data_IF_785099866492
#
_entry.id   IF_785099866492
#
_cell.length_a   1.000
_cell.length_b   1.000
_cell.length_c   1.000
_cell.angle_alpha   90.00
_cell.angle_beta   90.00
_cell.angle_gamma   90.00
#
_symmetry.space_group_name_H-M   'P 1'
#
loop_
_entity.id
_entity.type
_entity.pdbx_description
1 polymer ?
#
# COMPACT_ATOMS: atom_id res chain seq x y z
N UNK A 1 -11.66 12.64 -61.39
CA UNK A 1 -12.16 12.18 -60.09
C UNK A 1 -11.43 11.44 -59.62
N UNK A 2 -10.23 10.82 -59.51
CA UNK A 2 -9.38 10.02 -58.69
C UNK A 2 -8.04 10.50 -58.15
N UNK A 3 -7.75 11.77 -58.67
CA UNK A 3 -6.02 12.11 -57.63
C UNK A 3 -7.04 12.56 -56.14
N UNK A 4 -7.77 12.86 -56.04
CA UNK A 4 -8.45 13.14 -54.40
C UNK A 4 -8.70 12.62 -53.44
N UNK A 5 -8.84 11.09 -54.26
CA UNK A 5 -8.66 9.92 -53.11
C UNK A 5 -7.77 9.34 -52.59
N UNK A 6 -6.44 9.52 -53.72
CA UNK A 6 -5.09 9.10 -53.35
C UNK A 6 -4.51 9.86 -52.07
N UNK A 7 -4.96 10.79 -51.71
CA UNK A 7 -4.54 12.32 -50.87
C UNK A 7 -5.55 12.02 -49.43
N UNK A 8 -6.21 11.26 -49.17
CA UNK A 8 -6.96 11.42 -48.18
C UNK A 8 -6.27 10.01 -47.71
N UNK A 9 -6.14 8.75 -48.11
CA UNK A 9 -5.51 7.69 -47.41
C UNK A 9 -4.47 7.49 -47.42
N UNK A 10 -3.67 8.54 -47.92
CA UNK A 10 -1.82 9.26 -47.52
C UNK A 10 -1.64 9.37 -45.97
N UNK A 11 -2.92 10.25 -45.85
CA UNK A 11 -3.13 10.89 -44.50
C UNK A 11 -3.76 10.37 -43.13
N UNK A 12 -4.25 9.44 -43.79
CA UNK A 12 -5.04 8.34 -42.29
C UNK A 12 -3.66 7.32 -42.56
N UNK A 13 -2.63 6.80 -42.92
CA UNK A 13 -1.73 5.93 -42.82
C UNK A 13 -0.60 6.65 -42.04
N UNK A 14 -0.83 7.87 -42.05
CA UNK A 14 0.56 8.73 -41.10
C UNK A 14 -0.17 9.20 -39.57
N UNK A 15 -1.47 9.02 -39.33
CA UNK A 15 -1.60 8.69 -37.88
C UNK A 15 -1.90 7.82 -36.92
N UNK A 16 -1.43 6.74 -37.87
CA UNK A 16 -1.28 5.30 -37.10
C UNK A 16 0.24 5.31 -37.04
N UNK A 17 1.23 5.53 -37.45
CA UNK A 17 2.59 5.48 -36.51
C UNK A 17 2.91 6.69 -35.44
N UNK A 18 1.76 6.89 -34.66
CA UNK A 18 2.41 7.44 -33.32
C UNK A 18 2.75 5.78 -32.75
N UNK A 19 4.18 6.18 -32.92
CA UNK A 19 5.07 5.53 -32.19
C UNK A 19 4.61 5.49 -30.74
N UNK A 20 3.77 5.21 -30.10
CA UNK A 20 3.45 5.15 -28.42
C UNK A 20 5.19 5.17 -27.68
N UNK A 21 5.83 6.26 -27.67
CA UNK A 21 7.04 6.07 -26.86
C UNK A 21 6.58 5.87 -25.22
N UNK A 22 5.88 4.27 -25.13
CA UNK A 22 6.01 4.25 -24.03
C UNK A 22 7.22 4.60 -23.00
N UNK A 23 7.24 5.49 -22.40
CA UNK A 23 8.36 5.94 -21.70
C UNK A 23 8.39 4.54 -21.30
N UNK A 24 9.91 4.28 -21.41
CA UNK A 24 10.42 2.72 -20.25
C UNK A 24 10.32 3.51 -18.85
N UNK A 25 9.38 2.64 -17.92
CA UNK A 25 10.15 3.53 -16.59
C UNK A 25 11.02 3.44 -16.09
N UNK A 26 12.05 4.43 -15.52
CA UNK A 26 13.01 4.15 -14.97
C UNK A 26 13.25 3.04 -14.33
N UNK A 27 14.69 2.30 -14.97
CA UNK A 27 14.78 1.35 -14.39
C UNK A 27 14.93 1.17 -12.67
N UNK A 28 14.21 0.65 -12.22
CA UNK A 28 14.15 0.39 -10.42
C UNK A 28 15.09 -0.26 -10.52
N UNK A 29 16.63 -0.02 -10.78
CA UNK A 29 17.95 -0.61 -10.65
C UNK A 29 18.25 -0.21 -9.32
N UNK A 30 18.49 -0.02 -7.84
CA UNK A 30 18.96 0.50 -7.27
C UNK A 30 20.23 -1.19 -7.45
N UNK A 31 21.15 -0.76 -8.30
CA UNK A 31 22.55 -1.54 -8.88
C UNK A 31 23.18 -1.69 -7.39
N UNK A 32 23.23 -2.34 -5.96
CA UNK A 32 24.15 -2.62 -5.38
C UNK A 32 25.47 -1.92 -6.18
N UNK A 33 26.22 -1.02 -5.45
CA UNK A 33 27.54 -0.55 -5.60
C UNK A 33 28.47 -1.48 -5.91
N UNK A 34 29.34 -0.87 -6.73
CA UNK A 34 29.99 -2.66 -8.29
C UNK A 34 30.66 -2.97 -6.87
N UNK A 35 30.48 -4.64 -6.91
CA UNK A 35 30.99 -5.44 -6.19
C UNK A 35 30.06 -6.03 -4.77
N UNK A 36 28.80 -5.58 -4.54
CA UNK A 36 28.20 -5.54 -3.52
C UNK A 36 26.86 -6.42 -3.91
N UNK A 37 26.51 -7.71 -3.36
CA UNK A 37 25.56 -9.17 -3.66
C UNK A 37 24.03 -8.32 -3.44
N UNK A 38 23.74 -7.34 -2.36
CA UNK A 38 22.99 -7.26 -1.44
C UNK A 38 22.78 -5.51 -0.78
N UNK A 39 21.45 -4.55 -0.38
CA UNK A 39 20.34 -5.30 -1.30
C UNK A 39 20.28 -5.18 -2.78
N UNK A 40 19.59 -6.22 -3.20
CA UNK A 40 19.09 -5.84 -4.60
C UNK A 40 17.56 -6.36 -5.01
N UNK A 41 17.54 -5.65 -6.03
CA UNK A 41 16.13 -5.65 -6.61
C UNK A 41 16.21 -6.73 -7.92
N UNK A 42 15.76 -7.51 -7.87
CA UNK A 42 15.65 -8.59 -9.39
C UNK A 42 14.20 -8.38 -10.22
N UNK A 43 14.08 -7.96 -11.22
CA UNK A 43 12.77 -8.26 -12.16
C UNK A 43 12.07 -10.05 -11.71
N UNK A 44 11.21 -10.09 -11.62
CA UNK A 44 9.96 -11.06 -11.57
C UNK A 44 10.60 -12.26 -13.11
N UNK A 45 10.59 -13.36 -12.97
CA UNK A 45 11.15 -14.30 -13.89
C UNK A 45 9.90 -14.18 -15.18
N UNK A 46 8.88 -13.98 -14.71
CA UNK A 46 7.38 -14.48 -15.07
C UNK A 46 7.30 -14.00 -16.86
N UNK A 47 6.65 -15.32 -17.25
CA UNK A 47 5.89 -14.41 -18.79
C UNK A 47 4.48 -13.96 -18.83
N UNK A 48 3.69 -13.49 -19.22
CA UNK A 48 2.47 -12.97 -19.21
C UNK A 48 1.47 -14.23 -18.79
N UNK A 49 0.58 -13.93 -18.23
CA UNK A 49 -0.14 -14.77 -17.54
C UNK A 49 -1.15 -15.55 -18.16
N UNK A 50 -1.62 -16.45 -18.03
CA UNK A 50 -2.55 -17.10 -19.53
C UNK A 50 -4.26 -16.49 -19.36
N UNK A 51 -4.49 -15.93 -20.56
CA UNK A 51 -5.78 -15.55 -20.67
C UNK A 51 -7.21 -15.58 -20.34
N UNK A 52 -7.12 -16.79 -19.22
CA UNK A 52 -8.28 -17.10 -18.48
C UNK A 52 -8.61 -15.91 -17.43
N UNK A 53 -7.16 -15.36 -16.79
CA UNK A 53 -7.26 -14.88 -15.97
C UNK A 53 -7.19 -13.24 -16.45
N UNK A 54 -7.36 -12.75 -17.14
CA UNK A 54 -7.84 -11.31 -18.25
C UNK A 54 -8.94 -10.59 -17.10
N UNK A 55 -8.49 -9.37 -16.64
CA UNK A 55 -9.16 -8.98 -16.08
C UNK A 55 -9.35 -9.38 -14.27
N UNK A 56 -8.52 -10.04 -14.09
CA UNK A 56 -8.43 -10.52 -12.75
C UNK A 56 -7.79 -9.58 -11.92
N UNK A 57 -8.09 -8.77 -11.06
CA UNK A 57 -7.15 -7.55 -10.01
C UNK A 57 -7.47 -7.83 -8.61
N UNK A 58 -6.54 -7.62 -7.90
CA UNK A 58 -6.66 -7.59 -5.99
C UNK A 58 -7.60 -6.35 -5.84
N UNK A 59 -8.72 -6.49 -5.93
CA UNK A 59 -9.65 -5.07 -5.24
C UNK A 59 -9.80 -4.80 -3.91
N UNK A 60 -9.35 -5.39 -2.88
CA UNK A 60 -9.25 -4.43 -1.60
C UNK A 60 -8.46 -5.48 -0.64
N UNK A 61 -7.59 -5.46 0.34
CA UNK A 61 -7.03 -5.81 1.44
C UNK A 61 -8.17 -6.02 2.99
N UNK A 62 -8.06 -6.54 3.73
CA UNK A 62 -9.15 -6.20 4.92
C UNK A 62 -8.73 -6.69 5.51
N UNK A 63 -8.84 -5.77 6.76
CA UNK A 63 -8.03 -6.04 8.40
C UNK A 63 -10.01 -6.05 9.32
N UNK A 64 -9.44 -6.81 10.01
CA UNK A 64 -10.16 -6.64 11.38
C UNK A 64 -9.92 -5.68 12.74
N UNK A 65 -10.90 -5.15 12.81
CA UNK A 65 -11.11 -3.99 13.64
C UNK A 65 -12.01 -4.05 14.97
N UNK A 66 -11.71 -3.41 16.17
CA UNK A 66 -12.55 -3.90 17.62
C UNK A 66 -13.56 -2.89 17.21
N UNK A 67 -13.31 -1.05 17.14
CA UNK A 67 -13.92 -0.16 17.32
C UNK A 67 -14.21 0.87 15.94
N UNK A 68 -14.71 -0.41 15.06
CA UNK A 68 -15.52 0.56 13.94
C UNK A 68 -15.68 1.98 13.76
N UNK A 69 -16.08 2.54 14.91
CA UNK A 69 -15.57 4.39 14.47
C UNK A 69 -14.45 5.14 14.75
N UNK A 70 -13.76 4.03 16.13
CA UNK A 70 -12.37 4.70 16.59
C UNK A 70 -11.37 4.54 15.13
N UNK A 71 -11.39 3.33 14.45
CA UNK A 71 -10.39 3.09 13.39
C UNK A 71 -10.67 3.76 12.75
N UNK A 72 -12.26 3.75 11.91
CA UNK A 72 -12.69 4.69 10.54
C UNK A 72 -11.88 6.27 10.68
N UNK A 73 -12.20 6.93 11.76
CA UNK A 73 -11.48 8.08 12.63
C UNK A 73 -10.31 8.20 12.44
N UNK A 74 -9.71 7.52 12.70
CA UNK A 74 -7.82 7.29 12.49
C UNK A 74 -7.79 6.81 11.31
N UNK A 75 -8.24 6.05 10.15
CA UNK A 75 -7.62 6.46 9.12
C UNK A 75 -7.92 7.28 8.09
N UNK A 76 -9.30 8.38 8.18
CA UNK A 76 -9.78 9.03 7.79
C UNK A 76 -8.74 10.12 7.75
N UNK A 77 -8.34 10.63 9.51
CA UNK A 77 -7.71 11.91 9.90
C UNK A 77 -6.26 11.70 9.78
N UNK A 78 -6.02 10.62 10.04
CA UNK A 78 -4.27 10.05 10.38
C UNK A 78 -3.85 9.88 9.40
N UNK A 79 -4.51 9.23 8.40
CA UNK A 79 -3.75 8.61 7.29
C UNK A 79 -4.71 9.17 5.69
N UNK A 80 -5.88 10.09 5.93
CA UNK A 80 -6.33 10.62 4.72
C UNK A 80 -7.16 9.87 3.90
N UNK A 81 -7.52 8.58 4.11
CA UNK A 81 -8.62 8.32 3.50
C UNK A 81 -10.08 9.06 3.66
N UNK A 82 -10.63 8.27 2.40
CA UNK A 82 -12.50 8.43 2.58
C UNK A 82 -12.98 7.58 2.70
N UNK A 83 -13.90 7.06 3.13
CA UNK A 83 -15.23 6.69 3.48
C UNK A 83 -15.73 6.39 2.46
N UNK A 84 -16.00 5.54 0.97
CA UNK A 84 -16.40 5.09 0.03
C UNK A 84 -18.39 4.81 1.00
N UNK A 85 -18.67 3.45 1.11
CA UNK A 85 -19.83 3.13 1.73
C UNK A 85 -19.49 2.82 3.33
N UNK A 86 -20.49 2.18 4.27
CA UNK A 86 -20.76 1.30 4.94
C UNK A 86 -21.72 0.27 4.60
N UNK A 87 -21.20 -1.08 4.67
CA UNK A 87 -22.00 -1.99 4.72
C UNK A 87 -22.45 -2.72 6.29
N UNK A 88 -23.52 -2.31 6.68
CA UNK A 88 -24.02 -2.83 7.36
C UNK A 88 -24.78 -4.22 7.52
N UNK A 89 -24.11 -5.23 7.67
CA UNK A 89 -25.13 -7.13 7.67
C UNK A 89 -25.84 -7.51 8.43
N UNK A 90 -25.78 -6.75 9.89
CA UNK A 90 -26.40 -6.84 11.00
C UNK A 90 -25.97 -5.81 12.38
N UNK A 91 -26.58 -5.81 13.52
CA UNK A 91 -26.47 -4.55 14.12
C UNK A 91 -24.86 -5.12 15.17
N UNK A 92 -24.60 -5.99 14.64
CA UNK A 92 -23.12 -6.60 15.40
C UNK A 92 -21.75 -6.85 14.23
N UNK A 93 -22.56 -6.55 12.78
CA UNK A 93 -21.30 -6.69 11.98
C UNK A 93 -21.38 -5.69 10.98
N UNK A 94 -20.55 -5.54 10.97
CA UNK A 94 -20.17 -4.10 9.78
C UNK A 94 -19.32 -4.32 8.87
N UNK A 95 -19.08 -3.92 7.92
CA UNK A 95 -17.55 -3.22 6.96
C UNK A 95 -17.72 -2.02 6.06
N UNK A 96 -16.31 -1.62 6.38
CA UNK A 96 -16.24 -0.24 5.80
C UNK A 96 -15.58 -0.20 4.88
N UNK A 97 -15.48 0.01 3.91
CA UNK A 97 -14.47 0.73 2.28
C UNK A 97 -14.03 1.92 2.33
N UNK A 98 -12.82 2.07 2.30
CA UNK A 98 -12.09 2.95 2.17
C UNK A 98 -10.85 3.51 1.06
N UNK A 99 -10.96 4.44 0.50
CA UNK A 99 -9.69 4.73 -0.15
C UNK A 99 -9.07 5.87 -0.23
N UNK A 100 -7.77 6.22 -0.88
CA UNK A 100 -7.58 7.29 -1.33
C UNK A 100 -7.88 8.15 -2.73
N UNK A 101 -7.83 8.96 -2.82
CA UNK A 101 -7.92 9.64 -4.39
C UNK A 101 -6.79 9.19 -5.44
N UNK A 102 -6.63 8.79 -6.43
CA UNK A 102 -6.15 8.59 -7.52
C UNK A 102 -4.73 9.43 -7.14
N UNK A 103 -3.78 9.14 -7.58
CA UNK A 103 -2.91 9.70 -7.81
C UNK A 103 -3.22 11.19 -8.90
N UNK A 104 -3.24 12.60 -8.71
CA UNK A 104 -4.12 13.72 -9.11
C UNK A 104 -5.36 13.41 -9.02
N UNK A 105 -6.11 12.77 -9.09
CA UNK A 105 -7.54 12.40 -8.71
C UNK A 105 -7.89 12.07 -10.68
N UNK A 106 -8.92 11.43 -11.15
CA UNK A 106 -9.21 10.91 -12.25
C UNK A 106 -9.04 11.81 -13.09
N UNK A 107 -9.26 13.22 -12.57
CA UNK A 107 -9.33 14.32 -13.88
C UNK A 107 -8.31 15.29 -13.44
N UNK A 108 -7.47 15.07 -13.18
CA UNK A 108 -6.23 16.11 -12.58
C UNK A 108 -6.98 17.30 -11.42
N UNK A 109 -7.64 16.97 -10.62
CA UNK A 109 -8.38 17.47 -9.58
C UNK A 109 -7.46 17.82 -8.12
N UNK A 110 -6.70 16.68 -8.10
CA UNK A 110 -6.06 15.96 -6.78
C UNK A 110 -7.03 15.65 -5.71
N UNK A 111 -8.31 15.48 -6.50
CA UNK A 111 -9.25 14.78 -5.47
C UNK A 111 -10.35 14.22 -6.06
N UNK A 112 -10.86 13.23 -5.45
CA UNK A 112 -12.54 12.76 -5.86
C UNK A 112 -13.35 12.53 -4.53
N UNK A 113 -14.66 13.01 -4.81
CA UNK A 113 -15.41 12.41 -3.92
C UNK A 113 -15.47 11.16 -3.64
N UNK A 114 -16.42 11.28 -2.28
CA UNK A 114 -16.79 9.84 -2.01
C UNK A 114 -17.64 8.89 -3.04
N UNK A 115 -18.35 9.81 -3.93
CA UNK A 115 -19.05 9.31 -4.83
C UNK A 115 -18.67 8.57 -5.99
N UNK A 116 -17.48 9.23 -6.62
CA UNK A 116 -16.25 8.85 -7.78
C UNK A 116 -15.83 7.98 -7.27
N UNK A 117 -15.37 8.08 -6.11
CA UNK A 117 -14.15 6.76 -5.68
C UNK A 117 -15.35 5.38 -5.87
N UNK A 118 -16.37 5.42 -5.33
CA UNK A 118 -17.33 4.30 -5.29
C UNK A 118 -17.59 4.14 -6.45
N UNK A 119 -18.03 4.47 -7.39
CA UNK A 119 -18.08 4.53 -8.70
C UNK A 119 -16.57 3.54 -9.16
N UNK A 120 -15.78 4.89 -9.22
CA UNK A 120 -14.62 3.94 -9.45
C UNK A 120 -14.36 2.44 -9.21
N UNK A 121 -14.41 1.95 -7.31
CA UNK A 121 -14.58 1.01 -6.98
C UNK A 121 -15.23 -0.43 -8.09
N UNK A 122 -16.19 0.31 -8.74
CA UNK A 122 -17.57 -0.73 -8.74
C UNK A 122 -17.11 -0.81 -10.65
N UNK A 123 -16.25 0.14 -11.20
CA UNK A 123 -15.36 -0.22 -12.31
C UNK A 123 -13.78 -0.60 -12.63
N UNK A 124 -13.56 -1.46 -11.11
CA UNK A 124 -12.99 -1.77 -11.20
C UNK A 124 -11.43 -0.77 -11.31
N UNK A 125 -11.52 0.74 -11.68
CA UNK A 125 -10.67 1.53 -11.62
C UNK A 125 -10.18 1.75 -10.07
N UNK A 126 -10.56 2.32 -8.85
CA UNK A 126 -10.10 2.15 -7.66
C UNK A 126 -8.62 1.60 -7.23
N UNK A 127 -8.01 1.75 -6.40
CA UNK A 127 -6.61 1.22 -6.66
C UNK A 127 -6.32 1.39 -4.87
N UNK A 128 -5.93 0.19 -4.22
CA UNK A 128 -5.44 0.26 -2.71
C UNK A 128 -6.82 0.80 -1.87
N UNK A 129 -7.52 -0.33 -2.07
CA UNK A 129 -8.96 0.09 -1.08
C UNK A 129 -8.82 -0.94 -0.23
N UNK A 130 -9.01 -0.69 1.13
CA UNK A 130 -8.62 -0.59 2.57
C UNK A 130 -10.58 -1.25 3.14
N UNK A 131 -10.58 -2.42 3.34
CA UNK A 131 -12.00 -2.86 3.99
C UNK A 131 -11.64 -2.75 5.37
N UNK A 132 -12.26 -2.54 6.54
CA UNK A 132 -12.66 -2.51 7.77
C UNK A 132 -13.57 -3.46 8.10
N UNK A 133 -13.07 -4.43 8.89
CA UNK A 133 -14.36 -5.24 9.18
C UNK A 133 -14.13 -5.41 10.51
N UNK A 134 -15.26 -5.16 11.23
CA UNK A 134 -15.87 -4.75 12.60
C UNK A 134 -17.16 -5.86 13.08
N UNK A 135 -16.76 -6.87 14.18
CA UNK A 135 -17.58 -7.22 14.94
C UNK A 135 -17.98 -7.23 16.01
N UNK A 136 -18.97 -6.80 16.89
CA UNK A 136 -19.21 -6.18 18.15
C UNK A 136 -19.12 -7.26 18.75
N UNK A 137 -18.05 -7.44 19.91
CA UNK A 137 -18.21 -8.82 20.93
C UNK A 137 -18.72 -8.31 21.91
N UNK A 138 -19.39 -6.97 22.26
CA UNK A 138 -19.62 -6.95 23.65
C UNK A 138 -20.20 -7.91 24.58
N UNK A 139 -21.34 -8.50 23.83
CA UNK A 139 -21.64 -9.50 24.81
C UNK A 139 -21.16 -11.33 24.98
N UNK A 140 -19.91 -10.98 24.63
CA UNK A 140 -18.75 -12.21 24.69
C UNK A 140 -17.87 -12.40 25.96
N UNK A 141 -17.79 -13.51 27.17
CA UNK A 141 -16.90 -13.42 27.73
C UNK A 141 -15.50 -13.67 27.55
N UNK A 142 -15.40 -14.35 26.42
CA UNK A 142 -14.00 -13.65 25.75
C UNK A 142 -13.30 -12.11 25.94
N UNK A 143 -12.74 -11.85 26.97
CA UNK A 143 -11.85 -10.58 26.87
C UNK A 143 -11.57 -10.07 26.00
N UNK A 144 -12.53 -8.75 25.38
CA UNK A 144 -12.38 -7.73 24.29
C UNK A 144 -10.77 -7.46 24.14
N UNK A 145 -9.74 -8.28 24.42
CA UNK A 145 -8.30 -7.84 23.80
C UNK A 145 -7.23 -8.75 23.22
N UNK A 146 -8.13 -9.04 21.75
CA UNK A 146 -7.05 -9.77 21.09
C UNK A 146 -6.14 -8.94 19.50
N UNK A 147 -6.02 -7.63 20.61
CA UNK A 147 -4.84 -6.78 19.73
C UNK A 147 -3.78 -6.87 20.14
N UNK A 148 -2.66 -7.03 19.35
CA UNK A 148 -1.42 -6.84 19.62
C UNK A 148 -0.38 -7.57 18.09
N UNK A 149 0.71 -7.28 17.80
CA UNK A 149 1.09 -7.25 16.83
C UNK A 149 2.00 -9.02 16.58
N UNK A 150 1.36 -9.91 17.74
CA UNK A 150 2.12 -11.25 18.24
C UNK A 150 0.97 -11.90 17.96
N UNK A 151 -0.25 -12.15 16.97
CA UNK A 151 -0.74 -13.29 16.85
C UNK A 151 -0.74 -13.63 15.37
N UNK A 152 -0.27 -14.48 14.99
CA UNK A 152 0.22 -15.08 13.71
C UNK A 152 0.56 -13.99 12.39
N UNK A 153 1.83 -14.22 12.30
CA UNK A 153 2.78 -13.66 11.19
C UNK A 153 2.54 -13.62 9.26
N UNK A 154 0.88 -14.30 9.21
CA UNK A 154 0.48 -14.33 7.81
C UNK A 154 0.12 -13.46 6.77
N UNK A 155 -0.28 -12.16 8.23
CA UNK A 155 -0.36 -11.07 6.71
C UNK A 155 0.73 -9.71 7.81
N UNK A 156 1.35 -8.87 7.11
CA UNK A 156 2.64 -8.40 7.38
C UNK A 156 2.34 -7.24 7.59
N UNK A 157 1.67 -6.06 6.42
CA UNK A 157 0.92 -5.19 6.74
C UNK A 157 0.79 -4.68 5.64
N UNK A 158 -0.19 -2.89 5.33
CA UNK A 158 -0.21 -2.26 4.46
C UNK A 158 0.72 -1.22 4.54
N UNK A 159 0.99 -1.04 3.14
CA UNK A 159 2.01 -0.03 2.35
C UNK A 159 1.43 0.72 2.17
N UNK A 160 1.38 2.03 2.37
CA UNK A 160 1.62 3.53 2.12
C UNK A 160 2.57 4.37 1.29
N UNK A 161 2.29 4.36 -0.09
CA UNK A 161 3.02 5.69 -1.10
C UNK A 161 3.28 7.19 -0.11
N UNK A 162 3.97 7.97 0.28
CA UNK A 162 4.28 9.42 0.08
C UNK A 162 4.86 10.09 -0.58
N UNK A 163 4.61 11.61 -0.77
CA UNK A 163 6.13 12.48 -0.97
C UNK A 163 7.15 12.67 -0.52
N UNK A 164 7.05 12.83 0.98
CA UNK A 164 8.39 12.63 1.63
C UNK A 164 7.88 12.11 3.35
N UNK A 165 8.66 10.76 3.24
CA UNK A 165 8.31 10.35 4.80
C UNK A 165 8.86 11.05 5.99
N UNK A 166 9.81 11.50 5.73
CA UNK A 166 9.93 12.55 7.33
C UNK A 166 8.57 13.30 7.15
N UNK A 167 8.59 14.42 6.28
CA UNK A 167 7.11 15.15 6.54
C UNK A 167 5.80 14.46 6.86
N UNK A 168 5.92 12.93 6.19
CA UNK A 168 4.82 12.24 6.65
C UNK A 168 4.51 12.01 8.00
N UNK A 169 6.02 11.60 8.80
CA UNK A 169 6.38 11.19 10.14
C UNK A 169 5.98 12.01 11.07
N UNK A 170 6.28 13.24 10.99
CA UNK A 170 6.29 14.23 12.01
C UNK A 170 4.39 14.78 11.58
N UNK A 171 3.71 14.63 10.91
CA UNK A 171 2.50 14.63 10.89
C UNK A 171 1.80 14.07 11.24
N UNK A 172 1.84 12.77 11.32
CA UNK A 172 1.74 11.04 12.02
C UNK A 172 1.73 11.37 13.61
N UNK A 173 3.11 11.72 14.11
CA UNK A 173 3.44 11.85 15.57
C UNK A 173 2.86 13.33 16.04
N UNK A 174 2.36 14.42 15.13
CA UNK A 174 1.38 14.85 15.89
C UNK A 174 0.43 15.23 15.98
N UNK A 175 -0.51 14.07 15.10
CA UNK A 175 -1.71 13.79 15.37
C UNK A 175 -1.87 12.05 16.56
N UNK A 176 -0.71 12.05 17.21
CA UNK A 176 -0.04 10.83 18.26
C UNK A 176 -0.29 9.93 17.73
N UNK A 177 -0.28 9.18 16.16
CA UNK A 177 0.32 7.76 15.74
C UNK A 177 1.05 7.30 16.30
N UNK A 178 0.76 6.20 16.29
CA UNK A 178 1.83 4.69 17.38
C UNK A 178 2.73 4.60 16.70
N UNK A 179 3.75 4.99 16.45
CA UNK A 179 5.29 4.87 15.86
C UNK A 179 6.15 3.35 16.40
N UNK A 180 6.09 2.69 15.35
CA UNK A 180 6.86 1.56 15.88
C UNK A 180 8.11 1.78 15.74
N UNK A 181 8.70 2.52 14.48
CA UNK A 181 10.09 2.71 13.72
C UNK A 181 10.14 3.70 13.01
N UNK A 182 10.59 4.83 13.35
CA UNK A 182 11.09 6.72 12.54
C UNK A 182 11.49 5.91 11.54
N UNK A 183 11.68 6.83 10.29
CA UNK A 183 12.21 6.85 9.01
C UNK A 183 13.50 7.13 9.82
N UNK A 184 15.00 6.52 8.88
CA UNK A 184 16.44 6.80 8.85
C UNK A 184 16.92 6.09 10.20
N UNK A 185 16.19 5.87 10.96
CA UNK A 185 16.49 4.49 12.54
C UNK A 185 16.76 3.19 12.09
N UNK A 186 17.80 2.42 12.70
CA UNK A 186 17.50 1.10 12.33
C UNK A 186 16.42 0.67 13.24
N UNK A 187 15.68 -0.75 12.72
CA UNK A 187 15.17 -0.99 13.15
C UNK A 187 15.43 -2.18 14.65
N UNK A 188 14.77 -2.58 15.17
CA UNK A 188 15.02 -3.56 16.63
C UNK A 188 14.44 -4.98 16.26
N UNK A 189 15.27 -5.54 15.43
CA UNK A 189 15.18 -7.16 14.58
C UNK A 189 14.42 -8.28 15.49
N UNK A 190 14.80 -7.99 16.85
CA UNK A 190 14.84 -9.11 17.53
C UNK A 190 13.22 -8.54 18.29
N UNK A 191 12.54 -7.81 17.73
CA UNK A 191 11.37 -6.78 18.80
C UNK A 191 10.16 -6.78 17.70
N UNK A 192 9.16 -6.13 17.89
CA UNK A 192 7.61 -6.21 17.41
C UNK A 192 8.09 -5.78 16.20
N UNK A 193 9.11 -5.01 15.72
CA UNK A 193 9.48 -4.52 14.28
C UNK A 193 10.07 -5.48 13.47
N UNK A 194 10.89 -6.82 14.28
CA UNK A 194 11.24 -7.39 13.20
C UNK A 194 10.50 -8.83 12.43
N UNK A 195 9.94 -8.99 14.00
CA UNK A 195 8.25 -9.76 13.72
C UNK A 195 7.10 -9.27 12.90
N UNK A 196 6.92 -8.18 12.44
CA UNK A 196 6.23 -7.39 11.54
C UNK A 196 6.89 -8.10 10.15
N UNK A 197 8.07 -7.80 10.18
CA UNK A 197 9.08 -8.12 9.01
C UNK A 197 9.06 -9.74 8.86
N UNK A 198 8.35 -10.53 10.02
CA UNK A 198 8.34 -11.95 9.56
C UNK A 198 9.65 -12.49 9.81
N UNK A 199 10.49 -11.53 10.07
CA UNK A 199 12.01 -12.50 10.97
C UNK A 199 11.96 -13.07 12.28
N UNK A 200 12.88 -14.31 12.74
CA UNK A 200 12.63 -15.21 13.67
C UNK A 200 13.33 -14.27 15.15
N UNK A 201 12.82 -14.27 15.91
CA UNK A 201 13.36 -13.03 17.80
C UNK A 201 14.69 -13.68 17.36
N UNK A 202 14.86 -14.77 16.61
CA UNK A 202 16.97 -15.21 17.01
C UNK A 202 17.74 -14.39 15.90
N UNK A 203 17.00 -13.99 14.98
CA UNK A 203 17.95 -13.87 13.60
C UNK A 203 19.10 -13.02 14.00
N UNK A 204 19.34 -12.07 15.19
CA UNK A 204 20.94 -11.34 15.21
C UNK A 204 21.82 -12.55 15.43
N UNK A 205 21.57 -13.44 16.45
CA UNK A 205 22.49 -14.40 16.95
C UNK A 205 22.78 -15.21 16.29
N UNK A 206 21.73 -15.72 15.27
CA UNK A 206 21.63 -16.46 14.19
C UNK A 206 22.52 -16.82 12.99
N UNK A 207 22.29 -15.24 12.51
CA UNK A 207 22.97 -14.69 11.15
C UNK A 207 22.95 -13.01 11.59
N UNK A 208 24.28 -13.01 11.95
CA UNK A 208 24.19 -11.19 12.76
C UNK A 208 24.80 -10.50 11.04
N UNK A 209 24.98 -11.28 10.15
CA UNK A 209 25.77 -10.49 8.94
C UNK A 209 24.82 -10.21 7.94
N UNK A 210 23.20 -11.09 7.80
CA UNK A 210 21.75 -11.26 7.41
C UNK A 210 21.55 -9.90 8.16
N UNK A 211 21.28 -9.72 9.77
CA UNK A 211 20.31 -8.80 10.22
C UNK A 211 21.05 -7.39 9.95
N UNK A 212 22.43 -7.58 9.63
CA UNK A 212 22.91 -6.10 9.72
C UNK A 212 22.52 -5.52 8.27
N UNK A 213 22.92 -6.51 6.92
CA UNK A 213 22.18 -6.20 5.47
C UNK A 213 20.61 -5.71 5.75
N UNK A 214 19.52 -6.36 6.54
CA UNK A 214 18.38 -6.73 6.64
C UNK A 214 18.07 -5.04 7.24
N UNK A 215 18.88 -4.54 8.48
CA UNK A 215 18.64 -3.60 9.00
C UNK A 215 18.89 -1.88 8.36
N UNK A 216 20.05 -2.03 7.75
CA UNK A 216 20.23 -1.26 6.73
C UNK A 216 18.82 -0.93 5.23
N UNK A 217 18.37 -1.98 5.16
CA UNK A 217 17.29 -2.28 4.02
C UNK A 217 16.17 -1.33 4.34
N UNK A 218 15.90 -1.73 6.21
CA UNK A 218 14.85 -0.89 6.10
C UNK A 218 14.57 0.37 6.83
N UNK A 219 16.51 0.95 6.92
CA UNK A 219 16.39 2.25 7.85
C UNK A 219 15.60 2.95 7.50
N UNK A 220 15.38 3.32 6.07
CA UNK A 220 14.18 4.65 5.49
C UNK A 220 12.92 4.40 5.16
N UNK A 221 12.34 3.36 5.75
CA UNK A 221 11.06 2.64 5.69
C UNK A 221 10.13 3.69 7.41
N UNK A 222 8.96 3.68 7.47
CA UNK A 222 8.37 4.43 8.46
C UNK A 222 7.33 3.55 9.03
N UNK A 223 7.51 2.62 9.92
CA UNK A 223 6.02 1.87 10.48
C UNK A 223 5.32 2.20 11.77
N UNK A 224 3.97 2.21 11.71
CA UNK A 224 3.30 3.02 12.55
C UNK A 224 1.83 2.25 12.88
N UNK A 225 1.54 2.08 13.68
CA UNK A 225 0.42 1.26 13.98
C UNK A 225 -0.83 2.00 14.16
N UNK A 226 -1.96 1.01 13.40
CA UNK A 226 -3.20 1.93 14.00
C UNK A 226 -3.80 1.19 15.34
N UNK A 227 -4.83 1.36 15.28
CA UNK A 227 -5.91 1.15 16.49
C UNK A 227 -5.75 0.09 17.32
N UNK A 228 -6.03 -0.87 16.16
CA UNK A 228 -5.78 -2.55 16.57
C UNK A 228 -4.21 -3.18 16.35
N UNK A 229 -3.82 -2.41 16.11
CA UNK A 229 -2.23 -2.80 16.15
C UNK A 229 -1.30 -3.34 15.03
N UNK A 230 -2.25 -3.22 13.87
CA UNK A 230 -2.47 -3.74 12.27
C UNK A 230 -1.24 -2.40 12.08
N UNK A 231 -0.11 -3.30 11.39
CA UNK A 231 1.23 -2.56 10.87
C UNK A 231 1.01 -1.60 9.36
N UNK A 232 1.00 -0.32 9.26
CA UNK A 232 1.39 0.48 8.52
C UNK A 232 2.67 0.64 7.90
N UNK A 233 3.00 0.36 6.85
CA UNK A 233 4.58 0.55 6.43
C UNK A 233 4.13 1.87 5.29
N UNK A 234 5.02 2.91 5.97
CA UNK A 234 5.30 4.33 4.82
C UNK A 234 6.43 4.21 4.14
N UNK A 235 6.67 4.69 2.98
CA UNK A 235 7.57 4.92 2.30
C UNK A 235 7.16 5.91 1.51
N UNK A 236 8.86 6.67 0.88
CA UNK A 236 8.69 7.63 -0.25
C UNK A 236 8.39 7.39 -1.68
N UNK A 237 7.54 7.80 -2.54
CA UNK A 237 7.27 7.18 -3.70
C UNK A 237 8.92 6.97 -4.79
N UNK A 238 9.65 7.51 -4.51
CA UNK A 238 10.84 6.93 -4.59
C UNK A 238 11.79 6.64 -3.45
N UNK A 239 12.35 5.31 -3.41
CA UNK A 239 13.06 4.86 -2.28
C UNK A 239 14.53 6.05 -1.55
N UNK A 240 14.44 6.48 -0.42
CA UNK A 240 14.97 7.12 -0.21
C UNK A 240 16.55 7.17 -0.58
N UNK A 241 17.40 7.83 -1.81
CA UNK A 241 18.41 8.36 -2.21
C UNK A 241 19.04 7.22 -2.48
#
# INVERSE_FOLDING_TARGET
MHLRNVLLTALLTALLTSTAHACAPPRLHTRAADGQDFPSTQPGPDIPPPPSTAGYFVNHAALNVRNLTRSVAWYRDVLGFQVLFTFRASPRYSVVYLAHSAPNGENGAGYQTAAELTEAMMDGRARGLLELVSYDRSDSDEGGDQGGVGRSMRFSHVGLIVPDVLQAQGRLESLGADVLKRAGELPELQGPAGEAFGLPGDVVERHPEDAELISRALRDVLLVLDPDGNLIEVQSLRGGV
#
